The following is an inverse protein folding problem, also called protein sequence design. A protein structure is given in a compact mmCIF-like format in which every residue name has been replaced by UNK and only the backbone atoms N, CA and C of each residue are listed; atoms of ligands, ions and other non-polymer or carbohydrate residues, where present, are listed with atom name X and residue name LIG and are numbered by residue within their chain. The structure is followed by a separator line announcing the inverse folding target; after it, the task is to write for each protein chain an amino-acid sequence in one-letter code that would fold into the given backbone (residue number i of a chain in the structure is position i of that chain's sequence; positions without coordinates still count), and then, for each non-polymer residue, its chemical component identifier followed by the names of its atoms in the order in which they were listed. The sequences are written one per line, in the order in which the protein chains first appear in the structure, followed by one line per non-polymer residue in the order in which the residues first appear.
data_IF_532087008177
#
_entry.id   IF_532087008177
#
_cell.length_a   1.000
_cell.length_b   1.000
_cell.length_c   1.000
_cell.angle_alpha   90.00
_cell.angle_beta   90.00
_cell.angle_gamma   90.00
#
_symmetry.space_group_name_H-M   'P 1'
#
loop_
_entity.id
_entity.type
_entity.pdbx_description
1 polymer ?
#
# COMPACT_ATOMS: atom_id res chain seq x y z
N UNK A 1 -2.46 15.25 -0.48
CA UNK A 1 -4.24 15.88 0.18
C UNK A 1 -4.79 15.34 -0.93
N UNK A 2 -5.66 14.09 -0.18
CA UNK A 2 -6.46 13.05 -0.90
C UNK A 2 -8.12 13.64 -0.19
N UNK A 3 -8.23 14.70 -0.24
CA UNK A 3 -9.90 14.97 0.00
C UNK A 3 -10.43 16.09 -0.97
N UNK A 4 -10.36 16.00 -2.22
CA UNK A 4 -11.10 16.65 -3.08
C UNK A 4 -11.35 15.89 -4.28
N UNK A 5 -12.83 15.69 -4.90
CA UNK A 5 -13.30 14.83 -6.11
C UNK A 5 -14.16 13.59 -5.54
N UNK A 6 -14.95 13.56 -4.31
CA UNK A 6 -16.25 12.95 -4.70
C UNK A 6 -16.91 13.90 -5.12
N UNK A 7 -17.68 14.32 -6.13
CA UNK A 7 -18.74 15.13 -5.85
C UNK A 7 -20.12 14.78 -5.36
N UNK A 8 -21.12 15.55 -5.21
CA UNK A 8 -22.45 15.25 -4.37
C UNK A 8 -22.98 14.12 -4.48
N UNK A 9 -22.85 14.14 -5.90
CA UNK A 9 -24.13 12.98 -6.63
C UNK A 9 -23.52 11.14 -5.59
N UNK A 10 -22.38 10.83 -5.78
CA UNK A 10 -21.98 9.48 -5.10
C UNK A 10 -22.59 9.76 -3.44
N UNK A 11 -22.36 10.69 -2.76
CA UNK A 11 -22.95 10.51 -1.48
C UNK A 11 -24.10 10.00 -1.33
N UNK A 12 -25.18 10.37 -2.18
CA UNK A 12 -26.27 9.96 -2.44
C UNK A 12 -26.63 8.25 -2.26
N UNK A 13 -25.95 7.80 -3.21
CA UNK A 13 -25.58 6.34 -3.59
C UNK A 13 -25.06 5.48 -2.54
N UNK A 14 -23.83 5.81 -2.23
CA UNK A 14 -23.36 5.31 -1.14
C UNK A 14 -23.58 5.03 0.08
N UNK A 15 -24.80 5.97 0.76
CA UNK A 15 -24.89 6.39 2.02
C UNK A 15 -23.51 7.11 2.79
N UNK A 16 -22.95 7.82 1.82
CA UNK A 16 -21.87 8.37 2.36
C UNK A 16 -21.97 10.13 3.04
N UNK A 17 -21.01 10.27 3.98
CA UNK A 17 -21.22 11.73 4.82
C UNK A 17 -20.24 12.52 4.61
N UNK A 18 -19.89 13.64 3.95
CA UNK A 18 -18.54 14.46 4.17
C UNK A 18 -18.79 15.32 4.94
N UNK A 19 -17.50 14.96 6.04
CA UNK A 19 -16.60 15.60 7.51
C UNK A 19 -15.72 16.55 7.05
N UNK A 20 -15.52 17.14 8.18
CA UNK A 20 -14.59 18.35 8.37
C UNK A 20 -13.50 17.54 7.90
N UNK A 21 -12.62 18.72 6.94
CA UNK A 21 -11.49 18.53 6.47
C UNK A 21 -10.26 18.18 8.02
N UNK A 22 -9.50 16.85 7.97
CA UNK A 22 -9.08 16.24 9.19
C UNK A 22 -9.79 15.48 9.62
N UNK A 23 -10.98 15.25 9.61
CA UNK A 23 -12.01 14.45 10.61
C UNK A 23 -11.64 13.17 10.89
N UNK A 24 -11.02 12.33 9.87
CA UNK A 24 -10.46 11.25 9.46
C UNK A 24 -8.63 11.09 9.81
N UNK A 25 -8.51 11.60 9.59
CA UNK A 25 -6.34 12.05 9.49
C UNK A 25 -5.86 11.00 10.79
N UNK A 26 -6.62 11.29 11.86
CA UNK A 26 -5.80 10.29 13.44
C UNK A 26 -6.09 9.18 12.98
N UNK A 27 -6.88 8.58 11.50
CA UNK A 27 -6.77 6.93 11.74
C UNK A 27 -5.62 6.86 9.94
N UNK A 28 -5.08 7.74 10.06
CA UNK A 28 -4.13 7.41 8.75
C UNK A 28 -2.88 7.62 9.01
N UNK A 29 -1.81 7.53 8.63
CA UNK A 29 -0.19 7.17 9.09
C UNK A 29 0.46 8.00 7.56
N UNK A 30 0.77 9.08 7.63
CA UNK A 30 1.88 9.57 6.20
C UNK A 30 3.08 8.43 6.57
N UNK A 31 3.28 7.80 5.54
CA UNK A 31 4.68 6.83 5.44
C UNK A 31 5.04 6.86 4.24
N UNK A 32 6.20 6.48 3.69
CA UNK A 32 6.84 6.20 2.25
C UNK A 32 6.62 4.88 2.16
N UNK A 33 6.48 4.24 0.66
CA UNK A 33 6.08 3.16 0.02
C UNK A 33 7.05 2.91 -1.03
N UNK A 34 7.64 1.81 -0.82
CA UNK A 34 7.86 1.46 -2.26
C UNK A 34 7.73 0.25 -2.55
N UNK A 35 6.80 -0.15 -4.06
CA UNK A 35 6.44 -0.78 -4.87
C UNK A 35 7.05 -1.66 -5.31
N UNK A 36 6.51 -3.07 -5.51
CA UNK A 36 7.60 -4.31 -6.01
C UNK A 36 6.62 -5.42 -6.84
N UNK A 37 6.51 -5.54 -8.00
CA UNK A 37 5.43 -6.50 -8.75
C UNK A 37 5.92 -7.88 -8.29
N UNK A 38 4.18 -8.32 -7.91
CA UNK A 38 4.51 -9.79 -7.36
C UNK A 38 5.33 -10.69 -7.58
N UNK A 39 5.86 -10.46 -8.66
CA UNK A 39 7.00 -11.55 -10.01
C UNK A 39 8.17 -10.95 -10.13
N UNK A 40 8.50 -10.00 -9.28
CA UNK A 40 9.97 -9.46 -8.97
C UNK A 40 11.10 -9.83 -8.00
N UNK A 41 9.92 -10.71 -7.08
CA UNK A 41 10.69 -10.81 -5.88
C UNK A 41 9.97 -12.03 -5.14
N UNK A 42 10.47 -13.11 -4.47
CA UNK A 42 10.43 -13.82 -3.56
C UNK A 42 9.67 -13.28 -2.41
N UNK A 43 8.40 -14.35 -1.76
CA UNK A 43 8.10 -13.39 -0.55
C UNK A 43 8.71 -13.31 0.41
N UNK A 44 9.22 -14.39 0.81
CA UNK A 44 10.29 -14.81 2.02
C UNK A 44 11.85 -13.97 1.63
N UNK A 45 12.02 -13.41 0.99
CA UNK A 45 13.41 -12.81 0.67
C UNK A 45 13.28 -11.76 0.68
N UNK A 46 11.67 -10.79 0.14
CA UNK A 46 11.44 -9.79 0.83
C UNK A 46 11.21 -9.14 1.87
N UNK A 47 10.19 -10.25 2.38
CA UNK A 47 9.89 -9.85 4.30
C UNK A 47 11.60 -9.63 5.05
N UNK A 48 12.43 -11.03 4.16
CA UNK A 48 14.06 -10.55 5.20
C UNK A 48 14.48 -9.37 5.08
N UNK A 49 14.30 -9.00 3.41
CA UNK A 49 14.93 -7.19 3.31
C UNK A 49 14.25 -6.47 4.00
N UNK A 50 12.99 -5.86 4.24
CA UNK A 50 11.74 -5.77 4.63
C UNK A 50 12.43 -5.51 6.24
N UNK A 51 12.81 -6.60 6.80
CA UNK A 51 12.98 -6.63 8.61
C UNK A 51 14.01 -5.88 8.39
N UNK A 52 15.18 -6.56 8.06
CA UNK A 52 16.90 -5.98 7.70
C UNK A 52 16.92 -4.70 7.91
N UNK A 53 16.11 -4.29 6.99
CA UNK A 53 16.18 -2.76 6.13
C UNK A 53 15.30 -1.65 7.77
N UNK A 54 14.74 -2.47 8.60
CA UNK A 54 13.76 -1.80 9.31
C UNK A 54 12.55 -1.38 8.81
N UNK A 55 12.13 -1.69 7.58
CA UNK A 55 10.79 -1.45 7.46
C UNK A 55 9.67 -1.67 8.42
N UNK A 56 8.37 -0.85 8.18
CA UNK A 56 7.40 -0.50 9.42
C UNK A 56 6.94 -1.58 8.96
N UNK A 57 6.23 -1.30 8.11
CA UNK A 57 5.16 -2.88 7.57
C UNK A 57 5.48 -3.46 5.81
N UNK A 58 4.74 -4.65 5.79
CA UNK A 58 5.03 -4.80 4.70
C UNK A 58 3.71 -5.26 3.77
N UNK A 59 2.79 -4.72 2.83
CA UNK A 59 1.49 -5.27 2.89
C UNK A 59 1.71 -5.77 1.12
N UNK A 60 1.29 -7.13 1.19
CA UNK A 60 0.95 -7.89 0.34
C UNK A 60 -0.53 -7.84 -0.60
N UNK A 61 -0.01 -8.12 -1.92
CA UNK A 61 -1.06 -7.64 -3.06
C UNK A 61 -2.19 -8.68 -2.13
N UNK A 62 -3.54 -8.27 -2.80
CA UNK A 62 -4.74 -8.90 -2.70
C UNK A 62 -5.01 -10.44 -3.01
N UNK A 63 -5.58 -11.56 -2.65
CA UNK A 63 -6.20 -12.77 -2.50
C UNK A 63 -7.68 -12.50 -3.25
N UNK A 64 -7.91 -12.41 -4.45
CA UNK A 64 -9.45 -12.88 -5.21
C UNK A 64 -9.47 -14.04 -5.47
N UNK A 65 -10.63 -15.05 -5.02
CA UNK A 65 -11.13 -16.26 -4.93
C UNK A 65 -11.31 -16.51 -6.38
N UNK A 66 -10.93 -16.16 -7.72
CA UNK A 66 -11.62 -16.23 -8.77
C UNK A 66 -10.70 -15.25 -9.90
N UNK A 67 -9.11 -15.74 -9.51
CA UNK A 67 -8.66 -15.44 -11.06
C UNK A 67 -7.55 -16.29 -11.41
N UNK A 68 -7.89 -16.30 -12.72
CA UNK A 68 -6.61 -17.68 -13.41
C UNK A 68 -5.39 -16.55 -13.70
N UNK A 69 -4.21 -17.07 -13.48
CA UNK A 69 -3.00 -16.41 -13.28
C UNK A 69 -2.36 -15.07 -14.60
N UNK A 70 -3.01 -15.32 -15.41
CA UNK A 70 -2.97 -14.59 -16.78
C UNK A 70 -3.57 -13.70 -16.77
N UNK A 71 -4.47 -13.03 -15.72
CA UNK A 71 -4.88 -11.60 -15.91
C UNK A 71 -4.59 -10.80 -14.74
N UNK A 72 -3.32 -10.90 -14.21
CA UNK A 72 -2.80 -10.32 -12.97
C UNK A 72 -1.70 -9.35 -13.48
N UNK A 73 -1.34 -8.54 -14.66
CA UNK A 73 -0.40 -8.07 -14.96
C UNK A 73 -0.21 -6.66 -14.00
N UNK A 74 -0.66 -6.79 -12.79
CA UNK A 74 -0.54 -5.70 -11.62
C UNK A 74 -0.38 -5.88 -10.24
N UNK A 75 -0.20 -7.12 -9.90
CA UNK A 75 -0.11 -7.39 -8.65
C UNK A 75 1.16 -6.94 -7.60
N UNK A 76 1.50 -6.05 -6.54
CA UNK A 76 2.61 -5.35 -5.90
C UNK A 76 2.44 -5.54 -4.28
N UNK A 77 3.90 -6.46 -3.95
CA UNK A 77 3.94 -5.96 -2.98
C UNK A 77 4.38 -4.30 -2.18
N UNK A 78 4.13 -3.84 -0.98
CA UNK A 78 3.83 -2.42 -0.92
C UNK A 78 4.91 -2.71 0.66
N UNK A 79 6.37 -2.42 0.28
CA UNK A 79 6.72 -2.31 2.04
C UNK A 79 7.12 -0.77 2.14
N UNK A 80 6.31 -0.60 3.73
CA UNK A 80 5.81 0.55 3.92
C UNK A 80 7.53 0.75 5.48
N UNK A 81 7.55 2.61 5.15
CA UNK A 81 8.52 2.76 5.87
C UNK A 81 9.22 4.04 6.08
N UNK A 82 10.07 4.30 7.18
CA UNK A 82 10.16 6.06 7.71
C UNK A 82 11.24 5.96 6.51
N UNK A 83 11.45 8.06 6.53
CA UNK A 83 12.50 8.71 5.83
C UNK A 83 13.85 8.15 5.53
N UNK A 84 14.03 7.55 7.35
CA UNK A 84 15.51 7.37 7.68
C UNK A 84 15.62 6.10 7.10
N UNK A 85 14.82 4.63 7.08
CA UNK A 85 15.35 3.63 6.65
C UNK A 85 14.79 3.63 5.26
N UNK A 86 14.30 4.78 4.41
CA UNK A 86 14.09 4.69 2.80
C UNK A 86 15.15 4.36 2.02
N UNK A 87 16.17 5.05 2.25
CA UNK A 87 17.74 4.44 0.95
C UNK A 87 18.20 2.92 1.94
N UNK A 88 17.89 2.56 3.00
CA UNK A 88 18.08 1.48 3.08
C UNK A 88 17.73 0.39 2.53
N UNK A 89 16.64 0.23 2.31
CA UNK A 89 15.64 -0.38 1.47
C UNK A 89 16.27 -0.65 0.39
N UNK A 90 16.04 0.58 -0.45
CA UNK A 90 16.38 0.66 -2.17
C UNK A 90 17.87 0.03 -1.83
N UNK A 91 18.94 0.27 -1.23
CA UNK A 91 19.95 -0.28 -1.36
C UNK A 91 19.87 -1.60 -1.27
N UNK A 92 19.44 -2.54 -0.34
CA UNK A 92 19.00 -3.99 -0.49
C UNK A 92 18.68 -4.78 -1.50
N UNK A 93 17.17 -3.69 -1.93
CA UNK A 93 16.64 -4.38 -3.33
C UNK A 93 17.60 -4.42 -4.48
N UNK A 94 18.44 -3.48 -4.79
CA UNK A 94 19.65 -3.59 -5.55
C UNK A 94 20.52 -4.42 -5.68
N UNK A 95 20.96 -4.61 -4.21
CA UNK A 95 21.88 -5.78 -3.92
C UNK A 95 21.95 -6.70 -4.78
N UNK A 96 20.11 -6.88 -4.39
CA UNK A 96 19.58 -8.38 -4.56
C UNK A 96 19.12 -8.61 -6.16
N UNK A 97 19.52 -7.46 -6.43
CA UNK A 97 18.65 -7.73 -7.94
C UNK A 97 17.13 -7.28 -7.93
N UNK A 98 16.51 -6.92 -7.39
CA UNK A 98 14.99 -6.95 -7.50
C UNK A 98 14.40 -5.71 -7.79
N UNK A 99 13.41 -5.61 -8.84
CA UNK A 99 13.49 -4.43 -9.53
C UNK A 99 11.92 -4.27 -8.65
N UNK A 100 12.37 -2.34 -8.23
CA UNK A 100 11.18 -1.74 -7.66
C UNK A 100 10.82 -0.40 -8.44
N UNK A 101 9.64 0.00 -7.82
CA UNK A 101 9.17 1.21 -8.55
C UNK A 101 9.31 2.22 -7.35
N UNK A 102 10.19 3.20 -6.94
CA UNK A 102 10.08 4.13 -6.29
C UNK A 102 9.26 4.81 -6.14
N UNK A 103 8.15 5.47 -5.33
CA UNK A 103 7.50 6.47 -5.10
C UNK A 103 7.90 7.16 -4.02
N UNK A 104 8.52 8.21 -4.22
CA UNK A 104 9.06 9.15 -3.47
C UNK A 104 7.95 10.00 -3.06
N UNK A 105 7.11 9.94 -2.84
CA UNK A 105 5.98 10.56 -2.48
C UNK A 105 5.36 10.12 -0.82
N UNK A 106 4.90 10.85 -0.04
CA UNK A 106 3.85 9.81 0.57
C UNK A 106 3.19 9.68 0.76
N UNK A 107 2.32 8.46 1.17
CA UNK A 107 1.37 7.66 1.09
C UNK A 107 0.27 8.03 2.34
N UNK A 108 -0.90 8.03 2.57
CA UNK A 108 -1.54 7.73 3.57
C UNK A 108 -2.27 6.29 3.75
N UNK A 109 -1.81 5.95 4.56
CA UNK A 109 -2.07 4.50 4.66
C UNK A 109 -2.96 4.69 6.32
N UNK A 110 -3.77 3.60 5.82
CA UNK A 110 -4.90 3.40 7.02
C UNK A 110 -4.30 2.49 8.55
N UNK A 111 -4.46 3.30 9.93
CA UNK A 111 -3.70 2.28 10.55
C UNK A 111 -4.25 1.31 10.74
N UNK A 112 -5.23 1.29 10.61
CA UNK A 112 -6.22 -0.15 11.25
C UNK A 112 -7.40 -0.67 9.70
N UNK A 113 -7.04 -1.50 8.77
CA UNK A 113 -7.98 -1.97 7.79
C UNK A 113 -9.33 -2.56 8.39
N UNK A 114 -10.55 -2.19 7.83
CA UNK A 114 -11.70 -2.34 8.10
C UNK A 114 -12.24 -3.60 6.86
N UNK A 115 -12.51 -4.74 7.74
CA UNK A 115 -13.49 -5.98 6.48
C UNK A 115 -14.48 -5.76 6.17
N UNK A 116 -15.18 -5.60 5.46
CA UNK A 116 -16.32 -5.21 4.84
C UNK A 116 -17.17 -6.51 4.09
N UNK A 117 -17.64 -6.91 5.36
CA UNK A 117 -18.40 -8.21 4.52
C UNK A 117 -19.96 -8.31 3.75
N UNK A 118 -20.23 -8.23 2.71
CA UNK A 118 -21.23 -7.96 1.61
C UNK A 118 -22.30 -8.79 2.69
N UNK A 119 -23.42 -8.30 2.81
CA UNK A 119 -24.73 -9.04 3.79
C UNK A 119 -25.26 -9.63 2.05
N UNK A 120 -25.93 -10.56 2.13
CA UNK A 120 -26.73 -11.59 1.55
C UNK A 120 -27.93 -10.80 0.88
#
# INVERSE_FOLDING_TARGET
MVVELLSEEWQKDCGAKLADPGSILFKFRRAQAINIKANAADKDQLLTIALDAGAEDVIEPPEYEDDSEEDRPDSYYKIVTSSENYSSILSKLRDEGIGFEPDNSFELLPFNAIEVHSSK
#
